data_IF_510234347443
#
_entry.id   IF_510234347443
#
_cell.length_a   1.000
_cell.length_b   1.000
_cell.length_c   1.000
_cell.angle_alpha   90.00
_cell.angle_beta   90.00
_cell.angle_gamma   90.00
#
_symmetry.space_group_name_H-M   'P 1'
#
loop_
_entity.id
_entity.type
_entity.pdbx_description
1 polymer ?
#
# COMPACT_ATOMS: atom_id res chain seq x y z
N UNK A 1 7.05 26.42 -37.34
CA UNK A 1 7.89 25.54 -36.24
C UNK A 1 6.93 24.35 -35.05
N UNK A 2 5.72 23.59 -36.12
CA UNK A 2 5.39 22.43 -34.88
C UNK A 2 6.10 21.41 -34.36
N UNK A 3 6.66 21.03 -35.22
CA UNK A 3 7.89 19.64 -34.71
C UNK A 3 8.89 19.53 -33.62
N UNK A 4 9.21 21.19 -33.29
CA UNK A 4 9.85 21.33 -32.14
C UNK A 4 8.86 21.45 -31.15
N UNK A 5 8.31 21.82 -30.60
CA UNK A 5 6.81 21.74 -30.11
C UNK A 5 6.19 20.10 -29.76
N UNK A 6 6.02 19.44 -30.27
CA UNK A 6 5.72 17.98 -29.83
C UNK A 6 6.46 17.36 -30.05
N UNK A 7 8.21 17.29 -30.08
CA UNK A 7 9.72 16.12 -29.71
C UNK A 7 9.75 17.35 -27.99
N UNK A 8 9.17 18.49 -27.64
CA UNK A 8 9.38 18.83 -26.09
C UNK A 8 8.50 17.68 -25.08
N UNK A 9 7.53 18.07 -26.31
CA UNK A 9 5.71 17.05 -25.19
C UNK A 9 6.46 15.74 -25.07
N UNK A 10 7.07 15.22 -26.11
CA UNK A 10 7.08 13.48 -25.95
C UNK A 10 8.36 13.35 -25.15
N UNK A 11 9.73 14.37 -24.68
CA UNK A 11 10.84 14.79 -24.40
C UNK A 11 10.74 14.36 -23.21
N UNK A 12 9.72 15.35 -22.38
CA UNK A 12 8.91 15.52 -21.35
C UNK A 12 8.31 14.88 -20.60
N UNK A 13 7.21 13.74 -21.55
CA UNK A 13 6.76 12.36 -21.02
C UNK A 13 7.43 11.33 -20.97
N UNK A 14 8.76 11.16 -21.94
CA UNK A 14 9.64 10.26 -21.79
C UNK A 14 10.44 10.38 -20.76
N UNK A 15 10.66 11.90 -20.29
CA UNK A 15 11.44 12.24 -18.95
C UNK A 15 11.19 12.07 -17.56
N UNK A 16 9.45 11.47 -17.50
CA UNK A 16 8.74 11.08 -16.42
C UNK A 16 9.02 9.35 -16.54
N UNK A 17 9.07 8.70 -17.37
CA UNK A 17 9.84 7.41 -17.61
C UNK A 17 10.70 7.01 -16.99
N UNK A 18 11.94 7.97 -16.59
CA UNK A 18 13.17 7.33 -16.50
C UNK A 18 12.99 7.72 -14.71
N UNK A 19 12.36 6.40 -13.75
CA UNK A 19 11.90 6.31 -12.57
C UNK A 19 13.88 5.02 -12.53
N UNK A 20 14.18 5.65 -12.00
CA UNK A 20 15.75 5.25 -11.71
C UNK A 20 15.52 3.79 -10.99
N UNK A 21 16.58 2.99 -10.80
CA UNK A 21 15.98 1.50 -10.04
C UNK A 21 16.23 1.98 -8.09
N UNK A 22 15.01 2.21 -7.53
CA UNK A 22 14.64 2.93 -6.42
C UNK A 22 14.48 1.53 -5.85
N UNK A 23 15.08 0.76 -4.82
CA UNK A 23 14.51 -0.09 -3.70
C UNK A 23 13.02 0.13 -3.35
N UNK A 24 12.69 -0.92 -2.80
CA UNK A 24 10.78 -0.87 -2.18
C UNK A 24 11.01 -0.09 -1.40
N UNK A 25 10.24 0.69 -0.93
CA UNK A 25 10.07 1.41 0.49
C UNK A 25 8.88 1.06 0.92
N UNK A 26 8.49 0.22 2.23
CA UNK A 26 7.08 -0.32 3.05
C UNK A 26 7.07 0.23 4.27
N UNK A 27 5.81 0.75 4.68
CA UNK A 27 5.85 1.30 6.05
C UNK A 27 6.04 0.12 6.85
N UNK A 28 6.77 0.61 7.92
CA UNK A 28 7.31 -0.95 9.50
C UNK A 28 6.51 -0.27 10.13
N UNK A 29 5.64 -1.18 10.75
CA UNK A 29 5.40 -1.26 12.31
C UNK A 29 4.64 -2.19 12.68
N UNK A 30 4.02 -2.22 13.96
CA UNK A 30 2.88 -3.18 14.75
C UNK A 30 2.11 -2.56 16.01
N UNK A 31 0.93 -2.38 15.63
CA UNK A 31 0.14 -1.69 17.02
C UNK A 31 0.12 -2.01 18.28
N UNK A 32 0.81 -3.47 18.47
CA UNK A 32 1.47 -3.78 20.00
C UNK A 32 1.95 -3.11 20.84
N UNK A 33 2.85 -2.60 19.80
CA UNK A 33 3.94 -1.81 20.44
C UNK A 33 3.55 -0.67 20.40
N UNK A 34 2.86 0.60 19.09
CA UNK A 34 2.14 1.73 18.85
C UNK A 34 1.09 1.52 17.98
N UNK A 35 0.19 2.01 18.80
CA UNK A 35 -1.29 2.26 18.34
C UNK A 35 -1.97 2.65 16.92
N UNK A 36 -0.65 3.48 16.51
CA UNK A 36 -0.14 4.46 15.46
C UNK A 36 -0.23 3.78 14.16
N UNK A 37 -0.14 2.65 14.47
CA UNK A 37 -0.05 1.43 13.11
C UNK A 37 -1.18 0.72 13.25
N UNK A 38 -2.39 1.11 14.17
CA UNK A 38 -3.97 1.12 13.49
C UNK A 38 -4.42 0.96 12.76
N UNK A 39 -5.47 0.86 12.01
CA UNK A 39 -6.45 1.29 11.04
C UNK A 39 -7.47 2.33 11.86
N UNK A 40 -8.04 3.27 11.15
CA UNK A 40 -7.50 4.04 9.91
C UNK A 40 -5.74 4.57 9.70
N UNK A 41 -5.31 4.23 8.86
CA UNK A 41 -4.43 4.92 8.67
C UNK A 41 -3.89 6.19 7.55
N UNK A 42 -3.96 6.98 8.45
CA UNK A 42 -4.27 8.98 7.97
C UNK A 42 -3.20 9.20 7.93
N UNK A 43 -3.00 10.29 6.71
CA UNK A 43 -1.71 10.65 6.26
C UNK A 43 -1.45 11.36 7.15
N UNK A 44 -1.85 12.03 8.45
CA UNK A 44 -1.44 12.40 9.66
C UNK A 44 -0.40 11.56 10.47
N UNK A 45 -0.71 10.45 9.97
CA UNK A 45 0.03 9.05 10.89
C UNK A 45 0.98 8.48 10.21
N UNK A 46 1.62 8.83 8.82
CA UNK A 46 2.25 8.50 7.93
C UNK A 46 3.72 9.07 8.40
N UNK A 47 4.03 10.27 8.91
CA UNK A 47 5.09 10.75 9.47
C UNK A 47 5.12 10.55 10.99
N UNK A 48 5.02 9.44 11.35
CA UNK A 48 5.06 8.97 12.55
C UNK A 48 5.32 7.49 12.66
N UNK A 49 4.33 6.60 11.64
CA UNK A 49 5.10 5.71 11.05
C UNK A 49 6.24 5.68 10.10
N UNK A 50 7.29 5.66 10.60
CA UNK A 50 8.22 5.40 9.55
C UNK A 50 8.24 4.50 8.18
N UNK A 51 8.44 4.60 7.36
CA UNK A 51 8.84 4.04 6.27
C UNK A 51 10.60 3.77 6.23
N UNK A 52 10.61 2.46 5.90
CA UNK A 52 11.49 1.68 5.53
C UNK A 52 12.01 1.19 3.88
N UNK A 53 13.20 1.46 3.64
CA UNK A 53 13.53 1.24 2.31
C UNK A 53 13.82 -0.69 2.63
N UNK A 54 13.06 -1.55 2.01
CA UNK A 54 13.38 -2.72 1.61
C UNK A 54 14.40 -3.37 1.17
N UNK A 55 15.06 -4.41 2.01
CA UNK A 55 16.06 -5.43 1.38
C UNK A 55 15.77 -5.29 -0.13
N UNK A 56 17.00 -5.41 -0.82
CA UNK A 56 17.01 -5.53 -2.71
C UNK A 56 16.17 -6.75 -2.76
N UNK A 57 16.03 -7.70 -2.27
CA UNK A 57 15.34 -8.94 -2.36
C UNK A 57 13.88 -9.03 -2.12
N UNK A 58 13.38 -8.26 -1.47
CA UNK A 58 11.88 -7.29 -1.06
C UNK A 58 11.17 -7.32 -2.25
N UNK A 59 10.09 -8.14 -2.42
CA UNK A 59 9.53 -8.08 -3.41
C UNK A 59 7.97 -7.63 -3.00
N UNK A 60 7.43 -7.48 -1.91
CA UNK A 60 5.96 -6.43 -1.70
C UNK A 60 6.56 -6.12 -0.11
N UNK A 61 5.58 -5.11 -0.22
CA UNK A 61 5.25 -4.68 1.22
C UNK A 61 3.54 -5.79 1.52
N UNK A 62 3.43 -5.61 2.52
CA UNK A 62 2.44 -6.58 3.29
C UNK A 62 1.96 -5.82 4.78
N UNK A 63 0.45 -5.95 4.77
CA UNK A 63 -0.02 -5.47 5.66
C UNK A 63 -0.88 -7.18 6.62
N UNK A 64 -0.64 -7.00 7.25
CA UNK A 64 -1.46 -8.34 8.41
C UNK A 64 -2.63 -7.41 9.10
N UNK A 65 -3.25 -8.09 9.25
CA UNK A 65 -4.52 -7.40 10.35
C UNK A 65 -5.10 -8.84 10.92
N UNK A 66 -4.51 -8.89 11.74
CA UNK A 66 -5.25 -10.73 12.87
C UNK A 66 -6.62 -9.63 13.84
N UNK A 67 -7.25 -10.22 14.01
CA UNK A 67 -8.36 -10.32 14.64
C UNK A 67 -8.57 -11.46 15.73
N UNK A 68 -8.42 -11.61 16.89
CA UNK A 68 -8.61 -12.98 17.92
C UNK A 68 -9.94 -12.44 18.94
N UNK A 69 -10.55 -13.77 18.48
CA UNK A 69 -12.21 -13.05 19.76
C UNK A 69 -11.61 -14.01 20.79
N UNK A 70 -11.50 -13.28 22.36
CA UNK A 70 -11.27 -13.45 23.30
C UNK A 70 -12.75 -14.66 24.06
N UNK A 71 -12.85 -15.81 24.15
CA UNK A 71 -14.04 -16.07 24.79
C UNK A 71 -14.02 -16.35 26.45
N UNK A 72 -12.92 -16.20 26.42
CA UNK A 72 -12.62 -15.94 28.12
C UNK A 72 -11.30 -14.72 28.55
N UNK A 73 -12.29 -13.76 28.53
CA UNK A 73 -11.44 -12.39 28.46
C UNK A 73 -11.21 -12.12 30.07
N UNK A 74 -11.45 -13.04 30.96
CA UNK A 74 -11.07 -12.58 32.09
C UNK A 74 -11.08 -11.56 32.95
N UNK A 75 -12.35 -10.81 31.93
CA UNK A 75 -13.37 -9.59 32.85
C UNK A 75 -14.74 -10.47 33.68
N UNK A 76 -14.89 -9.26 34.79
CA UNK A 76 -16.23 -9.81 35.44
C UNK A 76 -17.54 -10.03 34.71
N UNK A 77 -17.80 -8.91 33.50
CA UNK A 77 -18.54 -8.84 32.66
C UNK A 77 -18.98 -9.88 31.51
N UNK A 78 -17.85 -10.91 31.83
CA UNK A 78 -18.15 -12.07 30.78
C UNK A 78 -18.54 -11.90 29.46
N UNK A 79 -17.99 -10.31 28.62
CA UNK A 79 -18.25 -9.81 27.34
C UNK A 79 -17.28 -10.39 26.79
N UNK A 80 -17.29 -11.04 25.17
CA UNK A 80 -16.56 -11.60 23.94
C UNK A 80 -15.50 -10.34 23.64
N UNK A 81 -14.66 -10.09 23.65
CA UNK A 81 -13.55 -9.32 23.17
C UNK A 81 -12.92 -9.39 22.11
N UNK A 82 -12.66 -8.63 21.16
CA UNK A 82 -11.97 -8.96 19.73
C UNK A 82 -10.57 -8.08 20.49
N UNK A 83 -9.40 -8.65 20.21
CA UNK A 83 -8.19 -8.51 20.34
C UNK A 83 -7.94 -8.11 18.48
N UNK A 84 -7.64 -6.63 18.37
CA UNK A 84 -6.87 -6.64 17.00
C UNK A 84 -5.56 -6.16 16.40
N UNK A 85 -4.75 -6.64 16.05
CA UNK A 85 -3.39 -6.61 15.90
C UNK A 85 -2.99 -6.06 14.23
N UNK A 86 -2.50 -5.07 13.89
CA UNK A 86 -1.80 -4.52 12.53
C UNK A 86 -0.67 -4.76 12.69
N UNK A 87 0.40 -5.38 11.50
CA UNK A 87 1.69 -5.19 11.33
C UNK A 87 2.02 -4.84 10.25
N UNK A 88 2.70 -4.34 9.75
CA UNK A 88 3.03 -3.78 8.16
C UNK A 88 4.66 -3.72 8.27
N UNK A 89 5.24 -4.02 6.71
CA UNK A 89 6.26 -4.41 6.94
C UNK A 89 6.91 -5.37 5.19
N UNK A 90 8.28 -4.94 4.86
CA UNK A 90 8.46 -5.62 3.57
C UNK A 90 8.79 -6.77 3.38
N UNK A 91 8.37 -7.89 2.93
CA UNK A 91 8.10 -9.62 2.33
C UNK A 91 8.99 -9.65 1.23
N UNK A 92 9.68 -10.42 1.20
CA UNK A 92 10.42 -11.59 0.21
C UNK A 92 9.41 -12.62 -0.22
N UNK A 93 8.71 -12.89 -1.33
CA UNK A 93 7.62 -13.09 -1.73
C UNK A 93 7.34 -13.35 -3.32
N UNK A 94 8.72 -13.37 -4.28
CA UNK A 94 8.44 -14.13 -5.11
C UNK A 94 7.92 -15.18 -5.69
N UNK A 95 6.98 -14.43 -6.88
CA UNK A 95 5.94 -15.08 -7.36
C UNK A 95 4.72 -15.09 -6.97
N UNK A 96 4.18 -14.54 -5.78
CA UNK A 96 2.99 -13.73 -5.42
C UNK A 96 2.38 -12.57 -6.07
N UNK A 97 1.07 -12.88 -6.16
CA UNK A 97 0.47 -11.52 -6.54
C UNK A 97 -0.25 -10.62 -6.04
N UNK A 98 0.02 -8.88 -6.20
CA UNK A 98 -0.58 -8.29 -5.10
C UNK A 98 -2.11 -8.83 -4.80
N UNK A 99 -2.97 -8.11 -3.40
CA UNK A 99 -3.84 -8.56 -3.19
C UNK A 99 -4.50 -8.83 -1.66
N UNK A 100 -5.39 -9.04 -1.31
CA UNK A 100 -5.91 -9.33 -0.19
C UNK A 100 -6.47 -11.15 0.05
N UNK A 101 -5.73 -11.67 1.17
CA UNK A 101 -6.67 -13.06 1.36
C UNK A 101 -7.10 -12.86 2.84
N UNK A 102 -8.47 -13.59 3.19
CA UNK A 102 -8.55 -13.78 4.65
C UNK A 102 -8.22 -15.28 4.76
N UNK A 103 -7.51 -15.63 6.26
CA UNK A 103 -6.98 -16.69 6.30
C UNK A 103 -7.89 -17.05 7.87
N UNK A 104 -8.94 -17.88 7.65
CA UNK A 104 -9.47 -18.43 9.24
C UNK A 104 -8.90 -19.78 10.40
N UNK A 105 -8.85 -19.52 11.49
CA UNK A 105 -8.61 -20.37 12.13
C UNK A 105 -9.85 -20.32 13.88
N UNK A 106 -9.18 -21.37 14.45
CA UNK A 106 -10.04 -21.35 15.23
C UNK A 106 -10.25 -20.27 16.61
N UNK A 107 -11.50 -19.41 16.50
CA UNK A 107 -11.62 -17.69 17.73
C UNK A 107 -10.95 -16.91 17.11
N UNK A 108 -10.31 -17.33 15.78
CA UNK A 108 -9.36 -16.47 15.14
C UNK A 108 -9.26 -15.96 13.51
N UNK A 109 -9.10 -14.87 12.86
CA UNK A 109 -8.97 -14.75 11.47
C UNK A 109 -8.25 -13.58 10.98
N UNK A 110 -6.84 -13.70 10.46
CA UNK A 110 -6.43 -12.63 9.80
C UNK A 110 -6.04 -12.60 8.20
N UNK A 111 -6.01 -11.03 8.10
CA UNK A 111 -6.16 -10.26 6.67
C UNK A 111 -4.41 -10.42 6.28
N UNK A 112 -4.30 -11.37 4.90
CA UNK A 112 -2.69 -10.67 4.75
C UNK A 112 -3.09 -10.06 3.30
N UNK A 113 -2.59 -8.66 3.01
CA UNK A 113 -2.72 -8.20 2.08
C UNK A 113 -0.86 -7.88 1.20
N UNK A 114 -1.26 -8.32 0.28
CA UNK A 114 0.28 -7.90 -0.55
C UNK A 114 0.33 -6.78 -1.67
N UNK A 115 0.94 -6.17 -1.63
CA UNK A 115 1.29 -4.72 -3.11
C UNK A 115 2.77 -4.46 -3.11
N UNK A 116 3.12 -4.64 -4.66
CA UNK A 116 4.78 -4.51 -5.01
C UNK A 116 4.87 -2.85 -5.23
N UNK A 117 4.13 -1.82 -4.85
CA UNK A 117 4.80 -0.06 -5.29
C UNK A 117 4.93 0.31 -3.70
N UNK A 118 5.68 1.41 -4.03
CA UNK A 118 6.36 2.15 -2.68
C UNK A 118 4.86 2.95 -2.27
N UNK A 119 4.96 1.72 -0.12
CA UNK A 119 4.18 2.36 0.55
C UNK A 119 2.30 2.07 0.51
N UNK A 120 2.67 1.01 -0.59
CA UNK A 120 1.19 0.66 -0.89
C UNK A 120 0.43 0.01 0.40
N UNK A 121 1.27 -0.04 0.96
CA UNK A 121 0.95 -1.12 2.95
C UNK A 121 -0.17 -0.19 4.03
N UNK A 122 -0.01 1.03 3.52
CA UNK A 122 -0.52 1.95 4.01
C UNK A 122 -2.14 1.46 4.42
N UNK A 123 -2.97 0.99 3.38
CA UNK A 123 -4.03 0.87 3.67
C UNK A 123 -5.07 1.54 2.87
N UNK A 124 -4.69 2.09 2.14
CA UNK A 124 -5.30 3.20 0.93
C UNK A 124 -5.30 2.37 0.14
N UNK A 125 -6.33 1.48 -0.61
CA UNK A 125 -6.15 1.10 -2.40
C UNK A 125 -6.60 2.28 -2.65
N UNK A 126 -5.05 3.15 -3.63
CA UNK A 126 -5.20 3.68 -4.50
C UNK A 126 -5.82 3.16 -5.87
N UNK A 127 -7.59 3.63 -5.95
CA UNK A 127 -8.05 3.60 -7.13
C UNK A 127 -6.97 4.92 -7.89
N UNK A 128 -6.95 4.34 -9.21
CA UNK A 128 -6.17 5.80 -9.81
C UNK A 128 -7.06 6.56 -9.89
N UNK A 129 -6.26 7.76 -9.47
CA UNK A 129 -7.07 9.13 -9.55
C UNK A 129 -7.80 9.48 -10.60
N UNK A 130 -9.46 9.73 -10.90
CA UNK A 130 -10.20 9.56 -11.87
C UNK A 130 -9.87 10.58 -13.27
N UNK A 131 -8.71 11.57 -12.24
CA UNK A 131 -8.37 12.93 -13.00
C UNK A 131 -6.76 12.34 -13.22
N UNK A 132 -5.83 11.70 -12.85
CA UNK A 132 -5.36 11.17 -13.34
C UNK A 132 -5.35 10.53 -14.99
N UNK A 133 -6.38 9.54 -14.94
CA UNK A 133 -6.79 8.61 -16.45
C UNK A 133 -7.54 9.87 -16.92
N UNK A 134 -8.03 10.51 -16.93
CA UNK A 134 -9.24 11.50 -17.24
C UNK A 134 -8.18 12.65 -18.57
N UNK A 135 -6.47 13.37 -17.32
CA UNK A 135 -5.45 14.20 -18.10
C UNK A 135 -4.84 13.64 -19.16
N UNK A 136 -4.26 12.01 -18.67
CA UNK A 136 -3.95 11.26 -19.71
C UNK A 136 -4.31 10.95 -21.19
N UNK A 137 -5.88 10.77 -21.18
CA UNK A 137 -6.99 10.28 -22.15
C UNK A 137 -7.16 12.05 -22.58
N UNK A 138 -6.94 12.93 -22.35
CA UNK A 138 -7.04 14.12 -23.17
C UNK A 138 -6.20 14.68 -23.96
N UNK A 139 -5.10 14.47 -22.75
CA UNK A 139 -3.59 14.23 -23.98
C UNK A 139 -3.05 13.94 -25.39
N UNK A 140 -3.38 12.21 -24.79
CA UNK A 140 -3.24 11.54 -26.20
C UNK A 140 -4.11 12.27 -27.22
N UNK A 141 -5.53 12.21 -27.00
CA UNK A 141 -6.38 12.76 -27.73
C UNK A 141 -6.21 14.09 -28.74
N UNK A 142 -5.72 14.81 -27.72
CA UNK A 142 -5.07 16.18 -28.37
C UNK A 142 -3.94 15.88 -29.32
N UNK A 143 -3.20 14.68 -28.86
CA UNK A 143 -1.93 14.45 -29.48
C UNK A 143 -2.41 14.09 -31.28
N UNK A 144 -3.22 13.09 -30.91
CA UNK A 144 -4.04 12.45 -32.02
C UNK A 144 -4.69 13.57 -33.23
N UNK A 145 -5.33 14.44 -32.50
CA UNK A 145 -6.22 15.67 -33.28
C UNK A 145 -5.33 16.12 -33.84
N UNK A 146 -3.55 16.34 -33.68
CA UNK A 146 -2.95 16.97 -34.05
C UNK A 146 -1.83 17.01 -35.41
#
# INVERSE_FOLDING_TARGET
MPHLRTMWLGLISFSTIVSIGLCLNCYECQSKDDTVCLDPFTDERKDIVGDAECDPKATHCVKYKTVMHLLDSGFITGRAREIVVVSRFCLIKPGASDGCIAVEGDGSFYIQCLCSTDNCNSGRSILPSILTVLVTCLTALWVMWR
#
